data_IF_696788148604
#
_entry.id   IF_696788148604
#
_cell.length_a   1.000
_cell.length_b   1.000
_cell.length_c   1.000
_cell.angle_alpha   90.00
_cell.angle_beta   90.00
_cell.angle_gamma   90.00
#
_symmetry.space_group_name_H-M   'P 1'
#
loop_
_entity.id
_entity.type
_entity.pdbx_description
1 polymer ?
#
# COMPACT_ATOMS: atom_id res chain seq x y z
N UNK A 1 -40.46 8.83 2.78
CA UNK A 1 -41.32 7.37 2.90
C UNK A 1 -40.75 6.57 3.73
N UNK A 2 -41.44 5.17 4.52
CA UNK A 2 -41.05 4.37 5.06
C UNK A 2 -40.31 3.05 4.26
N UNK A 3 -39.07 2.73 4.91
CA UNK A 3 -38.71 1.83 3.88
C UNK A 3 -39.54 0.81 3.68
N UNK A 4 -38.94 0.56 2.22
CA UNK A 4 -39.39 -1.12 2.23
C UNK A 4 -39.43 -2.49 3.10
N UNK A 5 -40.11 -2.66 3.00
CA UNK A 5 -40.14 -4.10 3.69
C UNK A 5 -39.97 -5.23 3.02
N UNK A 6 -38.81 -5.36 2.85
CA UNK A 6 -38.78 -7.34 2.10
C UNK A 6 -39.42 -7.86 2.34
N UNK A 7 -40.36 -8.49 3.60
CA UNK A 7 -41.58 -9.60 3.40
C UNK A 7 -42.46 -9.04 2.77
N UNK A 8 -42.91 -7.85 2.61
CA UNK A 8 -44.02 -7.27 2.21
C UNK A 8 -43.85 -7.39 0.93
N UNK A 9 -42.43 -6.89 0.12
CA UNK A 9 -42.50 -6.67 -1.19
C UNK A 9 -42.31 -8.69 -1.89
N UNK A 10 -41.77 -9.58 -1.26
CA UNK A 10 -41.81 -10.76 -1.35
C UNK A 10 -43.04 -11.08 -1.40
N UNK A 11 -44.05 -11.30 -0.87
CA UNK A 11 -45.63 -11.62 -0.57
C UNK A 11 -46.38 -10.73 -1.60
N UNK A 12 -45.64 -9.43 -2.12
CA UNK A 12 -46.45 -8.97 -3.25
C UNK A 12 -45.43 -9.48 -4.69
N UNK A 13 -44.39 -9.99 -4.88
CA UNK A 13 -43.88 -10.52 -5.69
C UNK A 13 -44.42 -11.97 -5.96
N UNK A 14 -44.66 -12.53 -5.05
CA UNK A 14 -45.17 -14.15 -4.76
C UNK A 14 -46.35 -13.64 -5.40
N UNK A 15 -47.24 -12.97 -5.40
CA UNK A 15 -49.13 -12.54 -5.54
C UNK A 15 -48.86 -12.21 -7.34
N UNK A 16 -47.72 -11.61 -7.41
CA UNK A 16 -47.55 -11.11 -8.98
C UNK A 16 -47.17 -12.57 -10.19
N UNK A 17 -45.75 -12.60 -9.38
CA UNK A 17 -44.58 -13.61 -10.15
C UNK A 17 -44.05 -15.00 -9.27
N UNK A 18 -44.77 -16.09 -9.12
CA UNK A 18 -44.44 -16.82 -7.85
C UNK A 18 -43.20 -17.70 -7.99
N UNK A 19 -42.77 -18.13 -9.30
CA UNK A 19 -41.54 -18.59 -10.28
C UNK A 19 -40.49 -18.05 -9.62
N UNK A 20 -40.75 -16.13 -9.86
CA UNK A 20 -39.42 -15.00 -9.33
C UNK A 20 -39.32 -14.75 -7.57
N UNK A 21 -40.02 -15.30 -6.85
CA UNK A 21 -40.07 -15.28 -5.44
C UNK A 21 -39.09 -15.87 -4.74
N UNK A 22 -39.09 -17.01 -4.59
CA UNK A 22 -38.02 -17.88 -4.33
C UNK A 22 -36.69 -17.31 -4.90
N UNK A 23 -36.76 -17.37 -6.00
CA UNK A 23 -34.89 -16.75 -6.75
C UNK A 23 -34.81 -15.11 -5.87
N UNK A 24 -36.22 -14.62 -5.62
CA UNK A 24 -35.58 -12.71 -5.44
C UNK A 24 -35.12 -13.13 -4.04
N UNK A 25 -35.97 -14.24 -2.87
CA UNK A 25 -35.77 -14.45 -1.45
C UNK A 25 -34.71 -14.95 -0.91
N UNK A 26 -33.75 -15.66 -2.21
CA UNK A 26 -32.50 -16.19 -2.08
C UNK A 26 -31.44 -14.80 -2.41
N UNK A 27 -31.95 -13.99 -3.59
CA UNK A 27 -30.92 -12.99 -3.51
C UNK A 27 -31.03 -12.10 -2.54
N UNK A 28 -31.82 -11.48 -2.09
CA UNK A 28 -31.94 -10.63 -0.74
C UNK A 28 -31.48 -11.21 0.11
N UNK A 29 -31.03 -12.54 0.64
CA UNK A 29 -30.73 -12.93 2.37
C UNK A 29 -29.34 -13.09 2.02
N UNK A 30 -28.69 -13.53 0.37
CA UNK A 30 -27.10 -12.82 0.33
C UNK A 30 -27.10 -11.76 0.37
N UNK A 31 -27.46 -10.69 -0.30
CA UNK A 31 -27.28 -9.50 -0.01
C UNK A 31 -27.55 -8.40 0.47
N UNK A 32 -28.42 -8.59 1.68
CA UNK A 32 -28.35 -8.10 2.94
C UNK A 32 -28.29 -8.74 4.24
N UNK A 33 -28.10 -10.25 4.23
CA UNK A 33 -27.76 -10.65 5.67
C UNK A 33 -28.86 -10.17 6.82
N UNK A 34 -29.72 -10.01 5.91
CA UNK A 34 -31.00 -9.20 6.95
C UNK A 34 -31.18 -7.94 7.03
N UNK A 35 -30.03 -7.16 6.97
CA UNK A 35 -30.24 -5.75 7.02
C UNK A 35 -31.68 -5.08 6.06
N UNK A 36 -31.74 -4.06 6.02
CA UNK A 36 -32.88 -2.86 5.72
C UNK A 36 -32.65 -3.00 4.05
N UNK A 37 -33.57 -2.84 2.92
CA UNK A 37 -33.26 -2.32 1.20
C UNK A 37 -32.55 -1.26 1.65
N UNK A 38 -32.95 -0.11 2.14
CA UNK A 38 -32.85 1.16 2.06
C UNK A 38 -31.15 1.26 2.57
N UNK A 39 -30.47 0.17 2.94
CA UNK A 39 -29.13 0.03 3.15
C UNK A 39 -27.87 -0.19 2.46
N UNK A 40 -28.60 -0.57 1.27
CA UNK A 40 -28.29 -1.28 0.01
C UNK A 40 -27.55 0.46 -0.70
N UNK A 41 -26.28 0.13 -1.02
CA UNK A 41 -24.69 0.24 -2.03
C UNK A 41 -25.28 0.14 -3.43
N UNK A 42 -24.66 0.74 -4.53
CA UNK A 42 -24.21 -0.14 -5.92
C UNK A 42 -23.50 -0.91 -5.71
N UNK A 43 -22.52 -0.99 -4.94
CA UNK A 43 -21.33 -1.32 -4.63
C UNK A 43 -21.79 -3.01 -4.34
N UNK A 44 -22.47 -3.34 -3.18
CA UNK A 44 -23.39 -4.39 -2.88
C UNK A 44 -23.91 -5.16 -3.58
N UNK A 45 -24.92 -4.27 -4.50
CA UNK A 45 -25.86 -5.06 -5.90
C UNK A 45 -24.79 -5.59 -6.78
N UNK A 46 -23.86 -4.45 -7.06
CA UNK A 46 -22.46 -5.18 -7.64
C UNK A 46 -22.19 -6.31 -7.32
N UNK A 47 -21.34 -6.27 -6.06
CA UNK A 47 -21.02 -7.23 -5.37
C UNK A 47 -21.78 -8.76 -5.61
N UNK A 48 -22.64 -8.43 -5.32
CA UNK A 48 -23.86 -9.86 -5.22
C UNK A 48 -23.84 -10.57 -6.80
N UNK A 49 -24.40 -9.51 -7.66
CA UNK A 49 -24.70 -10.24 -8.78
C UNK A 49 -23.09 -10.36 -9.74
N UNK A 50 -21.86 -10.01 -9.46
CA UNK A 50 -20.52 -10.03 -10.26
C UNK A 50 -20.05 -11.11 -9.94
N UNK A 51 -19.85 -11.63 -8.61
CA UNK A 51 -19.26 -11.85 -7.94
C UNK A 51 -19.57 -13.17 -7.00
N UNK A 52 -20.49 -12.84 -5.79
CA UNK A 52 -21.35 -13.75 -4.95
C UNK A 52 -22.12 -14.92 -6.11
N UNK A 53 -22.99 -14.56 -6.84
CA UNK A 53 -23.89 -14.83 -7.50
C UNK A 53 -23.41 -16.01 -8.32
N UNK A 54 -22.17 -15.80 -9.27
CA UNK A 54 -21.44 -17.05 -9.68
C UNK A 54 -20.23 -17.97 -9.33
N UNK A 55 -20.21 -17.46 -8.08
CA UNK A 55 -19.22 -18.34 -7.38
C UNK A 55 -19.90 -18.90 -6.09
N UNK A 56 -20.65 -18.39 -5.73
CA UNK A 56 -21.23 -19.08 -4.31
C UNK A 56 -22.37 -19.44 -3.79
N UNK A 57 -23.14 -19.17 -5.44
CA UNK A 57 -24.55 -19.16 -5.51
C UNK A 57 -25.12 -20.70 -6.44
N UNK A 58 -24.90 -22.02 -6.10
CA UNK A 58 -24.94 -22.66 -6.97
C UNK A 58 -26.36 -22.51 -8.16
N UNK A 59 -26.05 -23.03 -9.09
CA UNK A 59 -26.95 -23.37 -10.29
C UNK A 59 -26.18 -22.76 -11.61
N UNK A 60 -26.79 -23.26 -13.06
CA UNK A 60 -26.37 -23.14 -14.10
C UNK A 60 -26.84 -21.39 -14.73
N UNK A 61 -26.22 -21.30 -15.75
CA UNK A 61 -26.26 -19.89 -16.34
C UNK A 61 -27.82 -19.33 -16.40
N UNK A 62 -28.65 -20.04 -16.61
CA UNK A 62 -30.26 -19.93 -16.79
C UNK A 62 -30.93 -19.44 -15.12
N UNK A 63 -30.10 -20.25 -14.73
CA UNK A 63 -30.87 -20.17 -12.95
C UNK A 63 -29.89 -19.01 -12.29
N UNK A 64 -28.84 -18.55 -12.66
CA UNK A 64 -28.32 -17.47 -12.04
C UNK A 64 -28.66 -15.91 -12.75
N UNK A 65 -28.67 -16.10 -13.86
CA UNK A 65 -29.78 -15.06 -14.97
C UNK A 65 -31.52 -15.00 -14.25
N UNK A 66 -32.14 -16.10 -14.38
CA UNK A 66 -33.42 -15.72 -13.54
C UNK A 66 -33.51 -14.96 -12.09
N UNK A 67 -32.30 -15.65 -10.43
CA UNK A 67 -32.22 -14.92 -10.00
C UNK A 67 -31.71 -13.33 -10.06
N UNK A 68 -31.03 -13.16 -11.32
CA UNK A 68 -30.39 -11.85 -11.05
C UNK A 68 -31.79 -10.97 -11.75
N UNK A 69 -32.51 -11.18 -12.49
CA UNK A 69 -34.15 -11.13 -12.92
C UNK A 69 -35.02 -10.84 -11.79
N UNK A 70 -35.20 -11.86 -10.99
CA UNK A 70 -35.94 -12.09 -10.32
C UNK A 70 -35.27 -10.78 -8.83
N UNK A 71 -34.41 -10.81 -8.64
CA UNK A 71 -33.78 -9.41 -7.47
C UNK A 71 -34.29 -8.14 -8.34
N UNK A 72 -34.27 -8.16 -9.73
CA UNK A 72 -34.47 -6.84 -10.06
C UNK A 72 -35.81 -6.75 -10.28
N UNK A 73 -36.79 -7.81 -10.31
CA UNK A 73 -38.01 -7.27 -9.88
C UNK A 73 -38.74 -6.44 -8.77
N UNK A 74 -37.91 -6.97 -7.57
CA UNK A 74 -38.01 -6.93 -6.27
C UNK A 74 -38.07 -5.20 -5.92
N UNK A 75 -36.38 -5.39 -6.56
CA UNK A 75 -35.97 -3.82 -6.29
C UNK A 75 -36.53 -2.98 -6.95
N UNK A 76 -37.19 -2.88 -7.86
CA UNK A 76 -38.32 -2.08 -8.74
C UNK A 76 -39.46 -1.84 -7.92
N UNK A 77 -40.18 -3.42 -7.09
CA UNK A 77 -40.73 -2.71 -6.77
C UNK A 77 -40.97 -1.92 -5.23
N UNK A 78 -39.81 -2.04 -5.04
CA UNK A 78 -38.98 -1.49 -3.55
C UNK A 78 -38.54 0.12 -3.78
N UNK A 79 -38.77 0.73 -4.90
CA UNK A 79 -38.38 1.62 -5.70
C UNK A 79 -36.82 2.19 -5.92
N UNK A 80 -36.67 1.10 -5.68
CA UNK A 80 -34.94 0.87 -6.00
C UNK A 80 -34.68 0.85 -7.72
N UNK A 81 -35.23 1.51 -8.30
CA UNK A 81 -34.94 1.74 -9.90
C UNK A 81 -33.46 1.23 -10.28
N UNK A 82 -32.83 1.98 -9.58
CA UNK A 82 -31.64 2.72 -10.56
C UNK A 82 -30.42 0.74 -10.16
N UNK A 83 -30.91 0.13 -8.93
CA UNK A 83 -30.37 -1.12 -8.75
C UNK A 83 -31.24 -2.34 -9.45
N UNK A 84 -32.27 -1.98 -9.64
CA UNK A 84 -33.14 -2.80 -10.67
C UNK A 84 -32.45 -3.01 -11.83
N UNK A 85 -31.78 -1.71 -12.49
CA UNK A 85 -31.56 -1.55 -14.03
C UNK A 85 -30.08 -2.15 -14.05
N UNK A 86 -29.35 -2.04 -12.82
CA UNK A 86 -28.18 -2.98 -13.03
C UNK A 86 -28.71 -4.58 -12.96
N UNK A 87 -29.39 -5.13 -12.57
CA UNK A 87 -29.70 -6.49 -12.13
C UNK A 87 -30.51 -7.11 -13.61
N UNK A 88 -30.53 -6.34 -14.65
CA UNK A 88 -30.91 -6.27 -15.85
C UNK A 88 -29.68 -5.57 -17.07
N UNK A 89 -29.07 -4.94 -16.52
CA UNK A 89 -27.95 -5.10 -17.71
C UNK A 89 -27.28 -5.53 -18.54
N UNK A 90 -26.95 -5.22 -19.55
CA UNK A 90 -26.14 -6.17 -20.25
C UNK A 90 -24.72 -6.57 -19.60
N UNK A 91 -24.33 -5.69 -19.12
CA UNK A 91 -23.23 -6.06 -17.97
C UNK A 91 -23.03 -7.34 -17.07
N UNK A 92 -24.10 -7.17 -16.16
CA UNK A 92 -24.76 -8.46 -15.69
C UNK A 92 -24.83 -9.11 -16.31
N UNK A 93 -25.45 -9.95 -17.39
CA UNK A 93 -25.34 -10.82 -18.30
C UNK A 93 -24.03 -11.25 -18.91
N UNK A 94 -23.23 -10.15 -19.31
CA UNK A 94 -22.20 -10.18 -20.13
C UNK A 94 -20.88 -11.01 -18.85
N UNK A 95 -21.18 -10.33 -17.49
CA UNK A 95 -20.29 -10.73 -16.51
C UNK A 95 -20.67 -12.29 -16.39
N UNK A 96 -22.10 -12.37 -15.90
CA UNK A 96 -22.45 -14.34 -15.34
C UNK A 96 -22.18 -15.21 -16.86
N UNK A 97 -22.10 -14.37 -18.09
CA UNK A 97 -22.24 -15.63 -19.01
C UNK A 97 -20.25 -15.77 -19.31
N UNK A 98 -19.42 -14.78 -19.11
CA UNK A 98 -18.24 -14.89 -18.83
C UNK A 98 -17.80 -15.91 -18.07
N UNK A 99 -18.50 -16.31 -16.53
CA UNK A 99 -18.33 -17.32 -15.87
C UNK A 99 -18.60 -18.14 -16.42
N UNK A 100 -19.75 -18.76 -17.10
CA UNK A 100 -20.55 -19.66 -17.32
C UNK A 100 -19.85 -20.60 -18.68
N UNK A 101 -19.01 -19.59 -19.54
CA UNK A 101 -18.65 -20.07 -20.55
C UNK A 101 -16.70 -19.97 -20.40
N UNK A 102 -16.41 -19.28 -20.24
CA UNK A 102 -14.86 -19.12 -19.86
C UNK A 102 -13.91 -19.31 -18.68
N UNK A 103 -14.64 -19.52 -17.58
CA UNK A 103 -14.33 -20.22 -16.10
C UNK A 103 -14.44 -19.18 -15.23
N UNK A 104 -13.56 -19.25 -14.13
CA UNK A 104 -13.65 -18.12 -12.75
C UNK A 104 -12.96 -17.35 -13.31
N UNK A 105 -11.52 -17.33 -13.67
CA UNK A 105 -10.34 -16.44 -14.01
C UNK A 105 -10.90 -15.01 -14.52
N UNK A 106 -11.79 -15.68 -15.90
CA UNK A 106 -12.06 -14.56 -17.26
C UNK A 106 -13.24 -14.07 -16.37
N UNK A 107 -14.58 -14.76 -16.16
CA UNK A 107 -15.09 -14.28 -14.55
C UNK A 107 -14.70 -12.86 -14.04
N UNK A 108 -13.71 -13.40 -13.29
CA UNK A 108 -13.41 -12.56 -12.13
C UNK A 108 -12.63 -11.09 -12.83
N UNK A 109 -11.82 -11.35 -13.93
CA UNK A 109 -11.67 -10.39 -14.19
C UNK A 109 -12.49 -9.37 -15.45
N UNK A 110 -13.63 -9.57 -15.85
CA UNK A 110 -14.35 -9.18 -16.56
C UNK A 110 -15.54 -8.63 -15.78
N UNK A 111 -15.62 -8.91 -14.45
CA UNK A 111 -16.13 -8.41 -12.87
C UNK A 111 -15.50 -7.24 -12.43
N UNK A 112 -14.38 -7.46 -12.37
CA UNK A 112 -12.98 -6.32 -11.77
C UNK A 112 -13.17 -5.19 -12.79
N UNK A 113 -13.47 -5.46 -14.09
CA UNK A 113 -13.39 -4.22 -15.56
C UNK A 113 -14.74 -3.66 -15.08
N UNK A 114 -15.81 -4.72 -14.95
CA UNK A 114 -17.99 -3.91 -15.06
C UNK A 114 -17.61 -3.16 -13.62
N UNK A 115 -16.69 -3.47 -12.92
CA UNK A 115 -16.78 -2.54 -10.84
C UNK A 115 -15.93 -1.79 -11.09
N UNK A 116 -14.97 -1.25 -11.76
CA UNK A 116 -14.13 0.04 -12.19
C UNK A 116 -14.81 0.39 -13.16
N UNK A 117 -16.16 0.24 -14.16
CA UNK A 117 -16.37 1.11 -14.74
C UNK A 117 -17.67 1.78 -14.19
N UNK A 118 -18.07 1.24 -12.98
CA UNK A 118 -18.92 2.33 -12.27
C UNK A 118 -18.52 2.87 -11.78
N UNK A 119 -17.37 3.89 -11.50
CA UNK A 119 -16.94 4.87 -10.77
C UNK A 119 -17.31 5.24 -8.78
N UNK A 120 -18.12 4.44 -8.85
CA UNK A 120 -18.48 4.07 -7.48
C UNK A 120 -16.93 3.46 -6.39
N UNK A 121 -15.98 2.88 -7.10
CA UNK A 121 -14.84 2.37 -6.25
C UNK A 121 -14.09 3.32 -5.60
N UNK A 122 -13.23 3.22 -4.52
CA UNK A 122 -12.73 4.70 -3.83
C UNK A 122 -11.09 4.39 -4.78
N UNK A 123 -10.33 5.42 -5.54
CA UNK A 123 -9.30 5.49 -6.00
C UNK A 123 -8.70 5.24 -4.84
N UNK A 124 -6.86 4.76 -5.02
CA UNK A 124 -6.40 5.04 -4.46
C UNK A 124 -5.67 6.77 -3.98
N UNK A 125 -5.22 6.82 -2.88
CA UNK A 125 -4.93 8.78 -2.72
C UNK A 125 -3.65 8.58 -1.64
N UNK A 126 -3.13 9.49 -2.10
CA UNK A 126 -1.94 10.16 -1.51
C UNK A 126 -1.79 9.97 0.09
N UNK A 127 -2.84 9.77 0.67
CA UNK A 127 -2.63 9.01 1.89
C UNK A 127 -2.76 7.96 2.36
N UNK A 128 -3.54 7.31 1.50
CA UNK A 128 -3.57 6.04 1.65
C UNK A 128 -3.69 5.04 0.46
N UNK A 129 -3.42 3.81 0.67
CA UNK A 129 -3.45 3.11 -0.60
C UNK A 129 -4.28 1.89 -0.01
N UNK A 130 -5.51 1.42 -0.71
CA UNK A 130 -6.47 0.24 -0.54
C UNK A 130 -5.45 -0.58 -0.26
N UNK A 131 -5.93 -1.68 0.32
CA UNK A 131 -5.08 -3.53 0.60
C UNK A 131 -6.01 -4.18 -0.15
N UNK A 132 -5.56 -5.37 -1.03
CA UNK A 132 -6.63 -6.43 -1.37
C UNK A 132 -7.08 -7.18 -0.36
N UNK A 133 -6.36 -7.21 0.91
CA UNK A 133 -7.23 -8.24 1.99
C UNK A 133 -7.30 -6.69 3.30
N UNK A 134 -8.67 -5.63 3.23
CA UNK A 134 -9.24 -5.26 4.40
C UNK A 134 -9.11 -5.57 5.62
N UNK A 135 -8.86 -4.82 6.10
CA UNK A 135 -9.62 -5.15 8.02
C UNK A 135 -10.88 -4.57 7.97
N UNK A 136 -12.05 -5.04 9.11
CA UNK A 136 -13.00 -3.96 9.48
C UNK A 136 -13.27 -2.71 9.11
N UNK A 137 -11.94 -2.18 9.95
CA UNK A 137 -11.58 -0.70 9.67
C UNK A 137 -11.40 0.32 8.41
N UNK A 138 -10.98 -0.87 7.44
CA UNK A 138 -10.67 -0.28 6.41
C UNK A 138 -11.53 -0.38 5.51
N UNK A 139 -12.63 -1.94 5.37
CA UNK A 139 -13.25 -2.21 4.78
C UNK A 139 -14.85 -1.09 5.13
N UNK A 140 -15.13 -0.93 6.06
CA UNK A 140 -15.91 0.47 6.74
C UNK A 140 -15.55 1.52 5.85
N UNK A 141 -14.46 2.41 5.82
CA UNK A 141 -13.73 3.18 5.32
C UNK A 141 -14.33 3.12 3.94
N UNK A 142 -14.04 1.67 3.04
CA UNK A 142 -14.18 1.38 1.65
C UNK A 142 -15.69 1.90 1.29
N UNK A 143 -16.68 1.32 1.87
CA UNK A 143 -17.46 1.04 1.76
C UNK A 143 -18.39 2.63 2.28
N UNK A 144 -17.73 3.39 3.12
CA UNK A 144 -18.12 4.51 3.22
C UNK A 144 -17.89 5.53 2.05
N UNK A 145 -16.51 5.33 1.80
CA UNK A 145 -16.11 6.31 0.57
C UNK A 145 -16.77 6.12 -1.15
N UNK A 146 -16.96 4.40 -0.82
CA UNK A 146 -18.10 3.70 -1.69
C UNK A 146 -19.42 4.61 -1.83
N UNK A 147 -20.33 4.73 -0.74
CA UNK A 147 -21.72 5.09 -0.54
C UNK A 147 -21.43 6.57 -1.27
N UNK A 148 -20.49 7.39 -1.03
CA UNK A 148 -20.31 8.57 -1.03
C UNK A 148 -19.85 9.21 -2.46
N UNK A 149 -19.12 8.32 -3.45
CA UNK A 149 -19.16 8.01 -4.70
C UNK A 149 -20.08 8.05 -5.42
N UNK A 150 -20.77 6.91 -5.00
CA UNK A 150 -22.52 7.21 -5.55
C UNK A 150 -22.93 7.98 -5.46
N UNK A 151 -23.76 8.33 -4.03
CA UNK A 151 -24.48 9.76 -4.24
C UNK A 151 -23.91 10.82 -4.94
N UNK A 152 -22.34 11.37 -4.63
CA UNK A 152 -21.95 12.50 -5.82
C UNK A 152 -22.22 12.20 -7.50
N UNK A 153 -22.41 10.58 -7.87
CA UNK A 153 -22.58 10.31 -9.53
C UNK A 153 -23.93 10.64 -9.87
N UNK A 154 -25.17 10.08 -8.67
CA UNK A 154 -26.28 10.05 -8.62
C UNK A 154 -26.85 11.34 -8.44
N UNK A 155 -26.24 12.36 -7.75
CA UNK A 155 -27.12 14.16 -7.80
C UNK A 155 -26.10 15.15 -8.64
N UNK A 156 -25.01 14.28 -9.63
CA UNK A 156 -24.19 14.95 -10.64
C UNK A 156 -23.62 15.29 -10.46
N UNK A 157 -23.03 15.54 -8.90
CA UNK A 157 -21.65 16.31 -8.57
C UNK A 157 -20.49 15.90 -8.99
N UNK A 158 -20.65 14.41 -9.13
CA UNK A 158 -19.25 13.73 -10.64
C UNK A 158 -20.11 13.09 -11.55
N UNK A 159 -19.91 13.82 -13.00
CA UNK A 159 -20.21 12.89 -14.33
C UNK A 159 -18.98 11.89 -14.90
N UNK A 160 -19.39 10.53 -14.73
CA UNK A 160 -18.93 9.74 -14.94
C UNK A 160 -18.72 9.95 -16.73
N UNK A 161 -17.24 10.29 -17.42
CA UNK A 161 -16.78 10.35 -18.62
C UNK A 161 -16.51 11.29 -19.06
N UNK A 162 -16.37 12.62 -18.11
CA UNK A 162 -16.25 13.74 -17.83
C UNK A 162 -14.28 13.64 -17.73
N UNK A 163 -13.28 14.89 -18.32
CA UNK A 163 -12.41 14.95 -17.89
C UNK A 163 -11.95 15.24 -16.63
N UNK A 164 -12.52 15.47 -15.55
CA UNK A 164 -12.42 16.24 -14.61
C UNK A 164 -12.98 14.81 -13.56
N UNK A 165 -13.85 13.61 -13.98
CA UNK A 165 -13.66 12.88 -13.13
C UNK A 165 -13.45 11.86 -12.06
N UNK A 166 -12.04 11.60 -12.76
CA UNK A 166 -10.70 10.76 -11.76
C UNK A 166 -10.72 12.03 -10.74
N UNK A 167 -10.06 13.45 -11.31
CA UNK A 167 -9.85 13.86 -10.02
C UNK A 167 -10.85 14.59 -9.19
N UNK A 168 -11.98 14.60 -9.31
CA UNK A 168 -13.41 14.65 -8.82
C UNK A 168 -13.48 13.19 -7.68
N UNK A 169 -13.32 12.43 -7.96
CA UNK A 169 -13.12 10.93 -7.50
C UNK A 169 -12.08 10.94 -6.36
N UNK A 170 -10.56 11.37 -6.22
CA UNK A 170 -9.81 11.45 -6.04
C UNK A 170 -10.06 12.25 -4.98
N UNK A 171 -10.72 13.96 -5.12
CA UNK A 171 -10.52 14.65 -3.98
C UNK A 171 -12.11 14.26 -3.03
N UNK A 172 -12.73 13.32 -3.61
CA UNK A 172 -13.76 12.99 -2.57
C UNK A 172 -13.38 12.23 -1.64
N UNK A 173 -12.85 10.98 -2.36
CA UNK A 173 -11.99 10.12 -1.58
C UNK A 173 -11.20 10.18 -0.06
N UNK A 174 -10.28 11.54 -0.62
CA UNK A 174 -9.59 12.03 0.47
C UNK A 174 -10.43 12.96 1.08
N UNK A 175 -11.33 13.72 1.12
CA UNK A 175 -12.32 14.36 2.13
C UNK A 175 -12.62 13.25 2.68
N UNK A 176 -13.29 12.27 2.35
CA UNK A 176 -13.81 11.42 2.81
C UNK A 176 -13.34 10.64 3.80
N UNK A 177 -11.91 10.36 4.02
CA UNK A 177 -10.85 9.69 4.40
C UNK A 177 -10.64 10.74 5.68
N UNK A 178 -10.42 11.84 5.37
CA UNK A 178 -9.66 12.50 5.87
C UNK A 178 -10.15 13.69 7.02
N UNK A 179 -11.60 13.82 6.75
CA UNK A 179 -12.50 14.62 7.54
C UNK A 179 -13.20 13.75 9.07
N UNK A 180 -13.02 14.73 9.66
CA UNK A 180 -13.34 14.53 11.26
C UNK A 180 -14.99 14.22 11.11
N UNK A 181 -15.34 12.72 11.63
CA UNK A 181 -16.99 12.05 11.38
C UNK A 181 -17.94 12.22 12.56
N UNK A 182 -18.77 12.56 13.11
CA UNK A 182 -19.73 12.19 14.39
C UNK A 182 -19.49 11.22 14.40
N UNK A 183 -20.17 10.18 13.67
CA UNK A 183 -20.53 8.54 13.78
C UNK A 183 -19.43 8.30 14.55
N UNK A 184 -18.18 8.41 14.11
CA UNK A 184 -16.69 8.22 14.35
C UNK A 184 -16.11 8.74 15.72
N UNK A 185 -17.04 9.69 16.37
CA UNK A 185 -16.68 9.82 17.27
C UNK A 185 -15.64 11.60 17.40
N UNK A 186 -15.66 12.05 16.32
CA UNK A 186 -14.63 13.04 15.97
C UNK A 186 -13.63 12.74 15.12
N UNK A 187 -13.59 10.96 15.05
CA UNK A 187 -12.50 10.53 14.59
C UNK A 187 -12.76 11.06 12.90
N UNK A 188 -11.52 10.43 11.84
CA UNK A 188 -11.54 10.29 10.51
C UNK A 188 -11.19 8.88 10.46
N UNK A 189 -11.68 8.49 9.02
CA UNK A 189 -11.23 7.32 8.86
C UNK A 189 -10.11 6.84 8.18
N UNK A 190 -9.46 7.54 7.76
CA UNK A 190 -7.63 7.60 7.68
C UNK A 190 -7.38 7.58 8.93
N UNK A 191 -7.81 7.59 10.28
CA UNK A 191 -7.07 7.68 11.25
C UNK A 191 -7.46 5.87 12.21
N UNK A 192 -8.43 5.41 11.71
CA UNK A 192 -8.93 4.26 11.88
C UNK A 192 -8.20 3.47 11.48
N UNK A 193 -8.33 3.63 10.23
CA UNK A 193 -7.33 2.80 9.19
C UNK A 193 -6.01 2.72 9.20
N UNK A 194 -5.29 3.71 9.74
CA UNK A 194 -3.86 3.52 10.17
C UNK A 194 -3.79 3.00 11.62
N UNK A 195 -4.96 3.30 12.33
CA UNK A 195 -4.71 2.30 13.93
C UNK A 195 -5.21 0.77 13.61
N UNK A 196 -5.89 0.48 13.49
CA UNK A 196 -6.00 -0.52 12.95
C UNK A 196 -4.89 -1.39 12.16
N UNK A 197 -4.10 -1.34 10.83
CA UNK A 197 -2.89 -1.58 9.98
C UNK A 197 -1.55 -0.89 11.30
N UNK A 198 -1.70 -0.30 11.77
CA UNK A 198 -0.50 -0.28 13.91
C UNK A 198 -0.48 -1.42 14.33
N UNK A 199 -1.93 -1.38 15.14
CA UNK A 199 -2.42 -2.26 15.88
C UNK A 199 -1.64 -4.19 15.04
N UNK A 200 -2.72 -4.41 14.24
CA UNK A 200 -2.05 -5.60 13.26
C UNK A 200 -0.50 -5.34 13.22
N UNK A 201 -0.11 -4.46 12.84
CA UNK A 201 1.56 -4.46 12.49
C UNK A 201 2.09 -4.90 14.34
N UNK A 202 1.79 -3.89 15.03
CA UNK A 202 2.83 -4.86 16.18
C UNK A 202 2.24 -5.94 17.02
N UNK A 203 0.92 -6.63 16.88
CA UNK A 203 0.54 -7.69 17.02
C UNK A 203 1.45 -8.82 15.99
N UNK A 204 2.18 -8.50 15.32
CA UNK A 204 2.69 -9.57 14.33
C UNK A 204 3.78 -10.87 14.47
N UNK A 205 3.80 -11.34 13.94
CA UNK A 205 4.32 -13.08 14.80
C UNK A 205 5.38 -13.44 15.43
N UNK A 206 5.56 -14.05 16.50
CA UNK A 206 6.71 -13.97 17.27
C UNK A 206 6.53 -12.89 18.85
N UNK A 207 6.61 -13.78 20.06
CA UNK A 207 6.51 -12.79 21.13
C UNK A 207 8.14 -12.03 21.21
N UNK A 208 9.21 -12.38 20.64
CA UNK A 208 10.34 -11.66 20.72
C UNK A 208 10.19 -10.65 19.88
N UNK A 209 9.56 -10.39 18.70
CA UNK A 209 8.72 -9.55 17.83
C UNK A 209 7.94 -8.26 18.29
N UNK A 210 6.82 -9.17 19.25
CA UNK A 210 5.38 -8.14 19.74
C UNK A 210 5.87 -7.11 20.45
N UNK A 211 7.15 -7.99 21.85
CA UNK A 211 8.20 -7.65 22.55
C UNK A 211 8.56 -5.97 22.47
N UNK A 212 9.23 -6.40 21.17
CA UNK A 212 10.37 -5.14 20.32
C UNK A 212 9.12 -4.30 19.75
N UNK A 213 8.40 -4.67 19.29
CA UNK A 213 7.42 -3.14 18.35
C UNK A 213 6.47 -2.79 19.70
N UNK A 214 5.98 -3.41 20.81
CA UNK A 214 4.90 -3.02 21.97
C UNK A 214 5.35 -1.07 21.87
N UNK A 215 6.57 -0.90 22.45
CA UNK A 215 6.90 0.11 22.64
C UNK A 215 6.41 1.66 21.04
N UNK A 216 6.50 1.06 20.26
CA UNK A 216 6.03 2.25 18.67
C UNK A 216 4.66 2.23 18.91
N UNK A 217 3.94 1.59 19.38
CA UNK A 217 2.27 1.41 18.98
C UNK A 217 2.21 3.31 19.44
N UNK A 218 2.30 3.61 20.04
CA UNK A 218 2.26 5.26 20.54
C UNK A 218 2.83 6.14 19.44
N UNK A 219 4.16 5.42 19.51
CA UNK A 219 5.48 6.70 18.55
C UNK A 219 5.45 6.08 17.28
N UNK A 220 4.88 5.43 16.89
CA UNK A 220 4.07 5.47 15.13
C UNK A 220 2.78 5.57 14.85
N UNK A 221 1.95 6.07 15.92
CA UNK A 221 0.39 6.64 15.70
C UNK A 221 0.19 7.99 14.77
N UNK A 222 1.36 8.65 15.14
CA UNK A 222 1.13 10.42 14.74
C UNK A 222 2.33 10.71 13.21
N UNK A 223 2.15 10.67 12.28
CA UNK A 223 2.87 11.15 11.07
C UNK A 223 4.30 11.73 11.93
N UNK A 224 5.49 11.10 11.46
CA UNK A 224 6.92 11.48 11.72
C UNK A 224 7.68 12.73 11.26
N UNK A 225 7.30 13.68 11.92
CA UNK A 225 7.73 15.08 11.37
C UNK A 225 9.46 14.90 10.59
N UNK A 226 9.05 15.95 10.22
CA UNK A 226 10.81 15.88 8.93
C UNK A 226 11.55 16.55 9.94
N UNK A 227 12.54 16.36 10.08
CA UNK A 227 14.04 16.81 10.78
C UNK A 227 14.16 18.21 10.54
N UNK A 228 14.46 20.03 10.83
CA UNK A 228 14.92 20.81 10.13
C UNK A 228 16.41 20.39 9.87
N UNK A 229 16.33 21.25 8.61
CA UNK A 229 17.79 21.61 8.20
C UNK A 229 18.02 20.68 6.54
N UNK A 230 19.42 21.08 6.35
CA UNK A 230 19.84 20.30 4.58
C UNK A 230 19.80 19.04 5.02
N UNK A 231 19.25 18.06 4.07
CA UNK A 231 18.87 16.41 4.83
C UNK A 231 19.16 15.86 3.55
N UNK A 232 19.75 14.79 3.24
CA UNK A 232 20.02 13.71 2.38
C UNK A 232 21.14 14.31 1.80
N UNK A 233 21.64 14.62 1.98
CA UNK A 233 23.32 15.44 0.78
C UNK A 233 23.44 14.30 -0.17
N UNK A 234 23.90 13.32 0.05
CA UNK A 234 24.09 12.12 -0.91
C UNK A 234 23.04 12.24 -2.26
N UNK A 235 22.12 11.97 -1.71
CA UNK A 235 20.81 11.67 -2.65
C UNK A 235 21.03 13.10 -3.76
N UNK A 236 20.72 14.22 -3.00
CA UNK A 236 20.80 15.51 -3.28
C UNK A 236 21.64 15.71 -4.64
N UNK A 237 23.43 15.97 -4.22
CA UNK A 237 24.01 15.71 -4.75
C UNK A 237 23.99 14.60 -6.13
N UNK A 238 23.52 13.49 -5.95
CA UNK A 238 23.64 12.58 -6.97
C UNK A 238 22.69 13.25 -8.29
N UNK A 239 21.56 13.55 -7.36
CA UNK A 239 19.89 13.93 -8.45
C UNK A 239 20.74 15.51 -9.10
N UNK A 240 21.45 16.77 -8.43
CA UNK A 240 21.70 17.37 -8.97
C UNK A 240 23.16 17.64 -9.91
N UNK A 241 24.08 16.39 -9.65
CA UNK A 241 24.69 15.95 -10.71
C UNK A 241 24.08 15.31 -12.13
N UNK A 242 23.16 14.63 -11.78
CA UNK A 242 22.30 13.99 -13.38
C UNK A 242 20.95 15.13 -14.08
N UNK A 243 20.81 15.94 -13.08
CA UNK A 243 20.21 16.89 -13.85
C UNK A 243 21.38 18.19 -14.43
N UNK A 244 22.30 18.18 -14.85
CA UNK A 244 23.26 18.92 -15.90
C UNK A 244 22.75 18.72 -16.98
N UNK A 245 22.77 19.89 -17.77
CA UNK A 245 22.10 19.67 -19.38
C UNK A 245 23.27 18.33 -20.13
N UNK A 246 23.82 18.14 -19.53
CA UNK A 246 24.21 16.48 -20.50
C UNK A 246 23.76 14.93 -19.55
N UNK A 247 23.71 15.50 -18.35
CA UNK A 247 23.41 14.33 -17.45
C UNK A 247 25.09 13.70 -17.22
N UNK A 248 24.88 12.83 -16.53
CA UNK A 248 26.51 12.17 -16.37
C UNK A 248 26.71 10.86 -17.24
N UNK A 249 27.69 11.04 -17.88
CA UNK A 249 28.49 10.15 -18.88
C UNK A 249 28.98 8.57 -17.95
N UNK A 250 28.00 8.10 -18.21
CA UNK A 250 28.50 6.33 -17.35
C UNK A 250 29.78 5.74 -18.55
N UNK A 251 30.50 4.92 -17.44
CA UNK A 251 31.78 3.96 -18.38
C UNK A 251 31.27 3.15 -19.12
N UNK A 252 31.87 2.45 -20.20
CA UNK A 252 31.75 1.12 -20.75
C UNK A 252 30.96 0.20 -20.11
N UNK A 253 31.28 0.17 -18.43
CA UNK A 253 30.56 -1.24 -17.88
C UNK A 253 29.43 -0.30 -17.35
N UNK A 254 28.87 0.37 -17.70
CA UNK A 254 27.42 1.00 -16.93
C UNK A 254 28.04 1.68 -15.72
N UNK A 255 29.10 2.25 -15.03
CA UNK A 255 29.53 2.50 -13.65
C UNK A 255 29.49 4.23 -13.89
N UNK A 256 29.16 4.76 -12.77
CA UNK A 256 30.22 6.19 -12.39
C UNK A 256 31.56 6.38 -12.75
N UNK A 257 31.94 7.08 -13.64
CA UNK A 257 33.29 8.08 -14.19
C UNK A 257 33.78 7.99 -12.71
N UNK A 258 35.25 7.65 -12.53
CA UNK A 258 36.17 7.29 -11.69
C UNK A 258 36.68 8.72 -10.77
N UNK A 259 36.39 10.29 -11.68
CA UNK A 259 36.18 11.05 -11.37
C UNK A 259 34.94 11.60 -9.92
N UNK A 260 34.10 11.45 -10.38
CA UNK A 260 32.78 11.07 -9.56
C UNK A 260 32.50 10.22 -8.89
N UNK A 261 33.33 9.02 -8.97
CA UNK A 261 33.80 7.95 -8.21
C UNK A 261 34.22 8.58 -6.71
N UNK A 262 35.56 9.40 -6.98
CA UNK A 262 36.19 9.96 -6.17
C UNK A 262 36.11 11.19 -4.90
N UNK A 263 34.85 11.74 -6.48
CA UNK A 263 34.50 13.23 -4.92
C UNK A 263 33.71 12.76 -4.55
N UNK A 264 32.59 11.40 -4.67
CA UNK A 264 31.47 10.95 -3.79
C UNK A 264 32.44 10.57 -2.60
N UNK A 265 33.52 9.57 -2.77
CA UNK A 265 34.14 9.05 -1.92
C UNK A 265 34.91 10.38 -0.73
N UNK A 266 35.28 11.17 -1.28
CA UNK A 266 35.81 12.05 -0.62
C UNK A 266 34.30 13.21 0.41
N UNK A 267 33.53 13.30 -0.14
CA UNK A 267 32.84 14.22 0.10
C UNK A 267 31.84 14.00 1.01
N UNK A 268 31.16 12.76 0.91
CA UNK A 268 30.92 11.90 1.62
C UNK A 268 31.73 10.87 3.35
N UNK A 269 33.35 10.97 2.88
CA UNK A 269 33.73 9.66 4.05
C UNK A 269 33.65 8.67 3.62
N UNK A 270 33.21 7.97 2.35
CA UNK A 270 32.96 6.72 1.87
C UNK A 270 34.09 6.29 1.67
N UNK A 271 34.55 5.18 3.16
CA UNK A 271 35.98 4.51 2.63
C UNK A 271 36.04 3.61 1.46
N UNK A 272 37.59 4.20 0.43
CA UNK A 272 38.11 3.50 -0.62
C UNK A 272 39.26 2.50 0.66
N UNK A 273 39.69 1.55 0.51
CA UNK A 273 40.69 1.04 0.40
C UNK A 273 41.77 1.58 0.01
N UNK A 274 42.54 1.75 0.83
CA UNK A 274 43.69 1.99 0.15
C UNK A 274 44.33 3.40 -0.43
N UNK A 275 45.01 2.82 -1.69
CA UNK A 275 44.99 4.20 -3.20
C UNK A 275 43.95 4.63 -3.60
N UNK A 276 42.50 4.65 -3.11
CA UNK A 276 41.33 5.88 -3.40
C UNK A 276 40.55 4.61 -4.02
N UNK A 277 39.78 4.84 -4.44
CA UNK A 277 38.68 3.85 -5.38
C UNK A 277 38.95 4.22 -6.94
N UNK A 278 38.74 2.76 -7.61
CA UNK A 278 39.06 2.41 -9.40
C UNK A 278 38.15 2.27 -9.93
N UNK A 279 36.79 2.16 -9.84
CA UNK A 279 35.81 1.93 -9.82
C UNK A 279 34.08 2.30 -8.70
N UNK A 280 33.15 2.26 -9.71
CA UNK A 280 31.88 2.53 -8.40
C UNK A 280 31.60 1.09 -7.27
N UNK A 281 31.96 0.27 -8.12
CA UNK A 281 32.14 -1.12 -7.14
C UNK A 281 33.02 -0.86 -5.51
N UNK A 282 34.23 -0.08 -6.05
CA UNK A 282 35.05 -0.24 -4.58
C UNK A 282 34.20 0.78 -3.47
N UNK A 283 33.02 1.68 -4.06
CA UNK A 283 32.20 2.51 -3.13
C UNK A 283 30.83 1.55 -2.92
N UNK A 284 30.53 0.76 -2.29
CA UNK A 284 29.24 0.18 -2.68
C UNK A 284 28.17 1.13 -1.77
N UNK A 285 28.32 1.82 -1.48
CA UNK A 285 27.15 3.00 -0.69
C UNK A 285 26.85 3.97 -1.91
N UNK A 286 27.77 3.86 -2.81
CA UNK A 286 27.42 4.87 -4.04
C UNK A 286 26.65 4.03 -5.08
N UNK A 287 27.04 2.69 -5.04
CA UNK A 287 26.03 1.72 -5.77
C UNK A 287 24.69 1.68 -5.41
N UNK A 288 24.90 1.63 -3.99
CA UNK A 288 23.27 1.14 -3.56
C UNK A 288 22.65 2.62 -3.47
N UNK A 289 23.12 3.85 -3.52
CA UNK A 289 22.31 5.03 -3.73
C UNK A 289 22.42 5.12 -5.13
N UNK A 290 22.77 5.51 -6.27
CA UNK A 290 22.29 5.36 -7.65
C UNK A 290 21.48 4.11 -7.82
N UNK A 291 21.41 2.57 -7.55
CA UNK A 291 20.63 1.70 -7.85
C UNK A 291 18.74 2.28 -6.99
N UNK A 292 18.93 2.54 -6.12
CA UNK A 292 17.31 3.13 -5.64
C UNK A 292 17.41 4.15 -6.06
N UNK A 293 17.87 5.39 -6.36
CA UNK A 293 17.46 6.25 -7.17
C UNK A 293 16.98 5.86 -8.52
N UNK A 294 17.54 4.91 -9.33
CA UNK A 294 16.98 4.76 -10.75
C UNK A 294 15.61 2.95 -10.47
N UNK A 295 16.02 2.87 -9.47
CA UNK A 295 15.28 1.14 -9.60
C UNK A 295 13.83 1.67 -8.82
N UNK A 296 13.86 2.54 -7.67
CA UNK A 296 13.12 2.53 -6.19
C UNK A 296 12.01 3.86 -6.70
N UNK A 297 12.76 4.94 -6.95
CA UNK A 297 12.48 6.46 -6.79
C UNK A 297 12.28 6.51 -8.08
N UNK A 298 12.24 6.07 -9.19
CA UNK A 298 12.57 6.27 -10.70
C UNK A 298 13.00 7.64 -10.90
N UNK A 299 14.17 8.38 -10.21
CA UNK A 299 14.34 9.59 -9.96
C UNK A 299 15.61 9.55 -11.02
N UNK A 300 16.50 9.00 -11.26
CA UNK A 300 16.94 8.65 -11.84
C UNK A 300 16.86 7.88 -13.47
N UNK A 301 16.85 7.87 -14.54
CA UNK A 301 17.06 7.22 -15.77
C UNK A 301 18.75 6.82 -16.61
N UNK A 302 18.70 5.09 -16.75
CA UNK A 302 19.95 5.26 -17.68
C UNK A 302 19.42 5.11 -19.22
N UNK A 303 19.99 5.98 -20.26
CA UNK A 303 19.81 5.85 -21.56
C UNK A 303 21.06 5.32 -22.17
N UNK A 304 21.27 4.20 -22.61
CA UNK A 304 22.77 3.80 -22.82
C UNK A 304 23.53 3.98 -22.23
N UNK A 305 24.73 4.99 -22.32
CA UNK A 305 25.43 5.58 -21.10
C UNK A 305 25.44 7.03 -20.82
N UNK A 306 24.49 7.45 -20.75
CA UNK A 306 24.40 8.91 -20.07
C UNK A 306 22.77 8.36 -19.27
N UNK A 307 23.59 8.79 -17.76
CA UNK A 307 22.63 8.76 -16.55
C UNK A 307 21.97 9.92 -16.34
N UNK A 308 20.38 10.51 -16.49
CA UNK A 308 19.85 11.71 -16.34
C UNK A 308 18.71 11.75 -15.67
N UNK A 309 18.40 12.60 -15.01
CA UNK A 309 17.30 12.74 -14.00
C UNK A 309 15.99 12.81 -14.73
N UNK A 310 15.27 12.45 -14.10
CA UNK A 310 13.67 12.05 -14.58
C UNK A 310 12.65 13.45 -13.87
N UNK A 311 11.36 13.61 -14.65
CA UNK A 311 10.91 14.77 -13.73
C UNK A 311 10.68 14.33 -12.05
N UNK A 312 10.35 12.68 -11.79
CA UNK A 312 10.37 12.56 -10.53
C UNK A 312 11.12 12.90 -9.62
N UNK A 313 12.62 12.96 -10.52
CA UNK A 313 14.27 13.15 -9.83
C UNK A 313 13.91 14.72 -9.54
N UNK A 314 13.72 15.37 -10.86
CA UNK A 314 13.40 17.14 -10.16
C UNK A 314 12.45 17.47 -9.50
N UNK A 315 11.20 16.56 -9.49
CA UNK A 315 10.44 16.97 -7.91
C UNK A 315 11.43 16.78 -6.69
N UNK A 316 11.89 15.46 -6.90
CA UNK A 316 12.41 14.95 -5.36
C UNK A 316 13.61 16.26 -5.13
N UNK A 317 14.31 16.63 -6.60
CA UNK A 317 15.23 17.62 -6.01
C UNK A 317 14.75 19.16 -5.56
N UNK A 318 13.68 19.27 -5.84
CA UNK A 318 13.15 19.99 -5.73
C UNK A 318 12.39 20.55 -4.19
N UNK A 319 11.89 19.61 -3.95
CA UNK A 319 10.90 19.14 -2.66
C UNK A 319 11.82 18.43 -1.74
N UNK A 320 12.15 19.16 -0.79
CA UNK A 320 12.81 18.35 0.66
C UNK A 320 12.23 17.44 1.24
N UNK A 321 10.64 17.67 1.33
CA UNK A 321 9.74 16.85 2.21
C UNK A 321 9.59 15.64 1.03
N UNK A 322 9.57 15.38 0.02
CA UNK A 322 9.09 14.61 -0.85
C UNK A 322 10.32 13.30 -1.10
N UNK A 323 11.52 14.30 -1.00
CA UNK A 323 12.97 13.36 -1.15
C UNK A 323 12.71 13.04 0.26
N UNK A 324 12.88 13.07 1.87
CA UNK A 324 13.04 12.25 2.93
C UNK A 324 11.82 11.38 2.85
N UNK A 325 10.66 11.49 2.01
CA UNK A 325 9.56 10.41 2.43
C UNK A 325 10.48 9.40 1.40
N UNK A 326 10.66 9.85 -0.54
CA UNK A 326 11.17 8.83 -0.96
C UNK A 326 12.26 7.86 -0.23
N UNK A 327 13.33 8.81 0.63
CA UNK A 327 14.65 8.11 1.02
C UNK A 327 13.74 7.17 2.28
N UNK A 328 13.31 7.55 3.00
CA UNK A 328 12.85 6.34 4.33
C UNK A 328 11.76 5.98 3.58
N UNK A 329 11.18 5.42 2.87
CA UNK A 329 10.40 4.18 2.32
C UNK A 329 11.54 3.43 1.56
N UNK A 330 12.69 3.93 1.34
CA UNK A 330 13.43 2.90 0.52
C UNK A 330 14.26 2.40 1.70
N UNK A 331 14.02 2.82 2.71
CA UNK A 331 14.88 1.98 3.83
C UNK A 331 14.27 0.76 3.96
N UNK A 332 13.21 0.42 4.21
CA UNK A 332 12.16 -1.03 4.06
C UNK A 332 11.13 -0.88 3.17
N UNK A 333 11.87 -1.19 1.70
CA UNK A 333 11.04 -1.48 0.24
C UNK A 333 10.11 -3.19 0.48
N UNK A 334 9.36 -2.76 0.14
CA UNK A 334 8.42 -3.46 0.07
C UNK A 334 9.06 -5.22 -0.82
N UNK A 335 8.45 -6.14 0.28
CA UNK A 335 9.18 -7.65 -0.40
C UNK A 335 8.40 -7.64 -1.71
N UNK A 336 8.16 -9.05 -2.32
CA UNK A 336 7.06 -9.06 -3.16
C UNK A 336 6.57 -10.36 -2.81
N UNK A 337 6.44 -9.97 -1.47
CA UNK A 337 5.02 -11.20 -0.38
C UNK A 337 5.12 -11.02 0.79
N UNK A 338 4.39 -11.35 1.25
CA UNK A 338 3.81 -10.79 3.01
C UNK A 338 5.06 -11.28 3.89
N UNK A 339 5.87 -12.32 3.73
CA UNK A 339 6.84 -12.43 4.55
C UNK A 339 8.34 -12.68 3.78
N UNK A 340 9.31 -11.67 4.19
CA UNK A 340 10.38 -11.88 3.49
C UNK A 340 11.53 -12.01 4.72
N UNK A 341 12.33 -12.55 4.98
CA UNK A 341 13.58 -12.65 6.02
C UNK A 341 14.53 -11.05 6.10
N UNK A 342 14.30 -10.61 4.82
CA UNK A 342 15.34 -9.42 5.00
C UNK A 342 14.99 -8.75 5.17
N UNK A 343 13.18 -8.28 4.93
CA UNK A 343 12.69 -6.80 5.59
C UNK A 343 12.23 -7.23 7.08
N UNK A 344 12.10 -8.21 7.27
CA UNK A 344 12.25 -9.11 9.11
C UNK A 344 13.08 -8.66 9.48
N UNK A 345 14.76 -8.86 9.24
CA UNK A 345 15.55 -8.72 9.89
C UNK A 345 15.96 -7.27 9.82
N UNK A 346 15.79 -6.27 8.64
CA UNK A 346 15.87 -4.92 8.28
C UNK A 346 14.77 -3.79 9.49
N UNK A 347 13.41 -4.45 9.77
CA UNK A 347 12.72 -3.97 10.40
C UNK A 347 13.24 -4.02 11.71
N UNK A 348 13.64 -5.20 11.96
CA UNK A 348 13.94 -5.27 13.54
C UNK A 348 15.12 -4.47 13.81
N UNK A 349 16.18 -4.28 13.27
CA UNK A 349 17.43 -3.34 13.65
C UNK A 349 16.97 -2.06 13.03
N UNK A 350 16.32 -1.65 12.71
CA UNK A 350 15.15 -0.35 12.98
C UNK A 350 14.98 0.25 14.05
N UNK A 351 13.82 -1.16 14.66
CA UNK A 351 13.59 -0.85 15.94
C UNK A 351 14.51 -0.62 17.16
N UNK A 352 15.16 -1.70 16.98
CA UNK A 352 16.45 -1.45 17.92
C UNK A 352 17.01 0.15 18.06
N UNK A 353 17.38 0.20 17.19
CA UNK A 353 18.50 1.44 16.59
C UNK A 353 17.54 2.91 16.81
N UNK A 354 16.19 2.67 17.09
CA UNK A 354 15.23 3.90 16.70
C UNK A 354 15.52 3.92 18.45
N UNK A 355 15.45 3.19 19.17
CA UNK A 355 14.97 3.51 20.89
C UNK A 355 15.98 4.30 21.00
N UNK A 356 17.28 4.39 20.41
CA UNK A 356 18.31 5.49 20.85
C UNK A 356 19.30 4.99 22.24
N UNK A 357 19.08 4.34 22.54
CA UNK A 357 20.42 3.41 23.23
C UNK A 357 21.47 2.99 22.54
N UNK A 358 22.65 2.76 22.69
CA UNK A 358 23.42 2.64 22.23
C UNK A 358 23.96 0.62 22.32
N UNK A 359 24.30 0.12 20.92
CA UNK A 359 23.93 -1.14 21.07
C UNK A 359 25.31 -1.33 20.69
N UNK A 360 26.36 -2.62 20.58
CA UNK A 360 26.97 -3.75 20.22
C UNK A 360 26.75 -3.77 18.36
N UNK A 361 27.78 -4.18 17.40
CA UNK A 361 27.31 -4.75 16.28
C UNK A 361 26.81 -6.49 17.04
N UNK A 362 26.97 -6.84 18.03
CA UNK A 362 27.22 -8.47 18.61
C UNK A 362 25.58 -8.32 19.10
N UNK A 363 25.53 -7.66 19.85
CA UNK A 363 23.99 -7.57 21.10
C UNK A 363 22.89 -6.84 19.33
N UNK A 364 23.06 -6.57 18.45
CA UNK A 364 22.51 -5.74 17.21
C UNK A 364 21.63 -7.07 16.53
N UNK A 365 22.76 -7.91 16.11
CA UNK A 365 22.57 -9.09 15.33
C UNK A 365 22.10 -10.22 16.15
N UNK A 366 22.15 -10.45 17.57
CA UNK A 366 21.79 -11.40 18.32
C UNK A 366 19.88 -10.91 18.23
N UNK A 367 19.81 -9.70 18.45
CA UNK A 367 18.40 -9.59 19.02
C UNK A 367 17.49 -9.40 18.05
N UNK A 368 18.02 -9.19 16.67
CA UNK A 368 17.37 -9.66 15.20
C UNK A 368 17.20 -10.73 14.88
N UNK A 369 18.73 -11.50 15.51
CA UNK A 369 18.49 -12.90 14.67
C UNK A 369 17.54 -14.13 16.23
N UNK A 370 17.14 -13.58 16.99
CA UNK A 370 16.39 -13.96 17.95
C UNK A 370 14.58 -13.43 17.35
N UNK A 371 14.51 -12.25 16.64
CA UNK A 371 13.39 -11.84 16.56
C UNK A 371 12.66 -12.34 15.14
N UNK A 372 13.85 -12.93 14.31
CA UNK A 372 13.40 -13.32 13.12
C UNK A 372 13.36 -15.15 13.24
N UNK A 373 14.04 -15.71 14.43
CA UNK A 373 14.13 -16.83 14.47
C UNK A 373 12.83 -17.39 15.52
N UNK A 374 12.16 -16.19 16.12
CA UNK A 374 10.99 -15.77 16.75
C UNK A 374 9.75 -15.72 15.60
N UNK A 375 10.22 -15.57 14.30
CA UNK A 375 8.95 -15.74 13.53
C UNK A 375 8.79 -16.72 12.81
N UNK A 376 9.53 -17.94 13.06
CA UNK A 376 9.68 -19.13 12.38
C UNK A 376 10.58 -19.64 11.59
N UNK A 377 11.72 -18.53 10.78
CA UNK A 377 12.69 -18.65 9.80
C UNK A 377 13.89 -19.86 9.99
N UNK A 378 14.32 -20.47 10.06
CA UNK A 378 15.51 -21.92 10.52
C UNK A 378 17.16 -22.14 9.58
N UNK A 379 17.68 -22.10 10.33
CA UNK A 379 19.25 -22.57 9.34
C UNK A 379 19.94 -21.89 9.09
N UNK A 380 20.39 -20.73 8.46
CA UNK A 380 20.36 -19.75 7.67
C UNK A 380 20.55 -18.82 8.21
N UNK A 381 19.80 -18.63 9.70
CA UNK A 381 19.16 -16.72 9.96
C UNK A 381 20.66 -16.00 10.05
N UNK A 382 21.79 -16.84 10.77
CA UNK A 382 23.17 -16.17 11.18
C UNK A 382 23.83 -14.96 9.80
N UNK A 383 23.84 -15.71 8.95
CA UNK A 383 24.64 -15.54 7.55
C UNK A 383 23.71 -14.54 6.90
N UNK A 384 22.14 -14.43 6.93
CA UNK A 384 21.42 -13.72 5.88
C UNK A 384 20.84 -12.67 6.84
N UNK A 385 20.54 -12.73 8.43
CA UNK A 385 20.88 -11.49 9.08
C UNK A 385 21.81 -10.73 8.84
N UNK A 386 23.01 -11.13 8.84
CA UNK A 386 24.44 -10.18 8.14
C UNK A 386 24.06 -9.46 7.23
N UNK A 387 23.65 -10.24 6.32
CA UNK A 387 23.46 -9.38 4.75
C UNK A 387 22.44 -8.64 4.58
N UNK A 388 21.47 -8.86 5.62
CA UNK A 388 20.13 -7.95 5.64
C UNK A 388 20.71 -6.61 6.16
N UNK A 389 21.06 -6.89 7.49
CA UNK A 389 22.06 -5.77 8.28
C UNK A 389 22.74 -5.00 7.30
N UNK A 390 23.66 -5.53 6.66
CA UNK A 390 25.19 -5.11 6.41
C UNK A 390 24.12 -4.25 4.78
N UNK A 391 23.09 -4.71 4.40
CA UNK A 391 22.10 -4.22 3.18
C UNK A 391 21.44 -2.71 3.79
N UNK A 392 20.97 -2.80 5.17
CA UNK A 392 20.22 -1.69 5.68
C UNK A 392 21.30 -0.60 6.55
N UNK A 393 22.90 -1.05 6.53
CA UNK A 393 23.75 0.06 6.72
C UNK A 393 24.46 0.75 5.76
N UNK A 394 24.25 0.03 4.23
CA UNK A 394 24.45 0.62 3.21
C UNK A 394 23.46 1.45 2.87
N UNK A 395 22.50 1.24 3.01
CA UNK A 395 21.02 2.56 2.27
C UNK A 395 21.12 3.33 3.63
N UNK A 396 21.04 3.57 4.98
CA UNK A 396 21.47 4.53 6.07
C UNK A 396 22.43 4.93 5.64
N UNK A 397 24.02 4.61 5.16
CA UNK A 397 24.65 5.67 4.80
C UNK A 397 24.71 6.17 3.60
N UNK A 398 24.24 5.41 2.58
CA UNK A 398 23.69 6.19 1.18
C UNK A 398 22.81 7.38 1.43
N UNK A 399 22.49 7.69 2.84
CA UNK A 399 21.55 8.56 2.41
C UNK A 399 21.89 10.07 3.80
N UNK A 400 23.34 9.04 4.11
CA UNK A 400 23.91 10.18 5.49
C UNK A 400 22.65 10.13 6.75
N UNK A 401 22.80 8.67 6.93
CA UNK A 401 21.61 8.46 7.94
C UNK A 401 22.03 7.36 8.69
N UNK A 402 23.29 7.00 8.61
CA UNK A 402 24.01 5.87 9.58
C UNK A 402 24.39 6.16 10.55
N UNK A 403 24.11 5.32 11.84
CA UNK A 403 24.60 5.17 13.15
C UNK A 403 25.99 6.02 13.36
N UNK A 404 26.44 6.43 14.41
CA UNK A 404 27.48 7.11 15.07
C UNK A 404 28.18 5.92 15.43
N UNK A 405 29.66 5.33 15.13
CA UNK A 405 30.47 4.43 16.03
C UNK A 405 30.94 5.26 17.22
N UNK A 406 30.75 5.12 18.23
CA UNK A 406 31.29 5.76 19.46
C UNK A 406 32.36 4.79 19.91
N UNK A 407 33.48 4.73 20.53
CA UNK A 407 34.19 4.04 21.55
C UNK A 407 34.10 3.45 22.28
N UNK A 408 33.70 3.09 23.16
CA UNK A 408 33.80 2.98 24.77
C UNK A 408 34.18 1.51 25.17
N UNK A 409 35.38 1.37 26.25
CA UNK A 409 36.15 0.37 26.47
C UNK A 409 36.89 0.05 25.55
N UNK A 410 37.19 0.05 24.79
CA UNK A 410 37.43 -0.60 23.10
C UNK A 410 36.47 -1.41 22.33
N UNK A 411 35.11 -1.23 22.86
CA UNK A 411 34.18 -1.82 22.01
C UNK A 411 33.15 -0.95 21.30
N UNK A 412 33.05 -0.94 20.15
CA UNK A 412 31.97 0.05 19.19
C UNK A 412 30.79 -0.22 19.25
N UNK A 413 30.11 0.89 19.67
CA UNK A 413 28.95 1.06 20.08
C UNK A 413 28.02 1.96 19.12
N UNK A 414 27.20 1.38 18.22
CA UNK A 414 26.03 2.06 17.49
C UNK A 414 24.71 2.25 17.65
N UNK A 415 24.80 3.82 17.76
CA UNK A 415 24.11 5.05 17.63
C UNK A 415 23.07 5.50 16.41
N UNK A 416 22.20 5.87 16.57
CA UNK A 416 21.42 6.38 15.40
C UNK A 416 21.94 7.99 15.89
N UNK A 417 22.33 9.33 14.87
CA UNK A 417 21.58 10.08 15.22
C UNK A 417 20.06 10.73 15.54
N UNK A 418 19.82 11.83 15.89
CA UNK A 418 18.56 12.60 15.94
C UNK A 418 17.94 12.03 14.61
N UNK A 419 18.69 12.77 13.35
CA UNK A 419 18.04 12.33 12.27
C UNK A 419 18.09 10.59 11.41
N UNK A 420 18.54 10.27 11.61
CA UNK A 420 18.72 8.65 11.94
C UNK A 420 17.40 7.71 12.07
N UNK A 421 17.31 8.52 13.53
CA UNK A 421 15.92 8.00 14.53
C UNK A 421 14.86 8.08 13.62
N UNK A 422 14.55 9.51 13.44
CA UNK A 422 13.71 10.01 12.34
C UNK A 422 13.02 8.94 10.96
N UNK A 423 14.54 9.50 10.71
CA UNK A 423 14.41 8.16 9.56
C UNK A 423 13.66 6.79 9.81
N UNK A 424 14.29 6.59 10.64
CA UNK A 424 13.90 5.10 11.54
C UNK A 424 12.68 4.90 11.36
N UNK A 425 12.05 5.78 11.97
CA UNK A 425 10.53 5.81 12.75
C UNK A 425 9.95 6.01 11.36
N UNK A 426 9.94 7.18 10.48
CA UNK A 426 9.57 7.08 9.44
C UNK A 426 9.25 5.97 8.34
N UNK A 427 10.09 5.30 8.35
CA UNK A 427 10.42 4.10 7.57
C UNK A 427 9.77 2.84 8.06
N UNK A 428 9.60 2.57 9.82
CA UNK A 428 8.76 2.02 10.08
C UNK A 428 7.20 2.04 10.72
N UNK A 429 6.98 3.79 10.39
CA UNK A 429 5.34 3.81 10.14
C UNK A 429 5.36 3.60 8.63
N UNK A 430 5.79 3.43 7.65
CA UNK A 430 5.52 3.52 6.17
C UNK A 430 5.30 1.76 6.06
N UNK A 431 6.32 1.26 6.54
CA UNK A 431 6.27 -0.23 6.62
C UNK A 431 4.79 -0.62 7.22
N UNK A 432 4.32 -0.33 8.41
CA UNK A 432 3.21 -0.90 9.27
C UNK A 432 1.71 -0.14 8.57
N UNK A 433 1.63 0.92 8.07
CA UNK A 433 0.74 1.30 6.87
C UNK A 433 0.79 0.95 5.44
N UNK A 434 1.40 0.10 5.12
CA UNK A 434 1.64 -0.26 3.82
C UNK A 434 0.10 -1.00 3.69
N UNK A 435 -0.45 -1.24 2.44
CA UNK A 435 -1.35 -1.81 2.21
C UNK A 435 -1.20 -2.99 1.83
N UNK A 436 -1.89 -4.25 2.06
CA UNK A 436 -2.17 -5.91 1.94
C UNK A 436 -2.16 -6.33 0.66
N UNK A 437 -1.87 -7.23 0.63
CA UNK A 437 -1.76 -7.97 -0.65
C UNK A 437 -1.76 -9.11 -1.13
N UNK A 438 -2.54 -10.16 -1.73
CA UNK A 438 -2.68 -11.21 -1.68
C UNK A 438 -1.27 -11.75 -2.34
N UNK A 439 -0.29 -12.73 -1.64
CA UNK A 439 0.88 -12.97 -2.80
C UNK A 439 0.34 -14.09 -4.08
N UNK A 440 0.56 -12.78 -5.13
CA UNK A 440 0.29 -13.50 -6.13
C UNK A 440 1.18 -14.58 -6.57
N UNK A 441 0.40 -15.96 -6.39
CA UNK A 441 1.20 -17.20 -6.90
C UNK A 441 1.21 -17.13 -8.47
N UNK A 442 2.62 -17.03 -9.06
CA UNK A 442 3.36 -16.42 -10.09
C UNK A 442 2.92 -17.97 -11.00
#
# INVERSE_FOLDING_TARGET
MPAPDVAALLSELERSDPDAADDAKTAVEWLTGGEPLETLTQLDVCEFLWYTLPLKVSGDERTRADIARALGKLLLLGGLDRYAAICRSPTTTHVLQTFARSGDQAGIAAYQAALDATGVLPPDVSELRWSSIMGPEELGAHLACSAALELAIVSGELTPGSPSFGRGREALTRRWLTEPRAELGGDSWLNRVHGERLNRWVLGRGSARRKLAQPYEVRLHAPIPVPDGERLEPLRWLLARAAEPDGLTLTRRHELPRDVVVEAARRFGWSASGSGPRSESDVPVLTVLRRIACERMGALHRTGRRLTITDEGRSLLQDAARRWEAATTALLPPADGEHDLAVSAREAALMVLADGAPVTPRELRERVAAVVGGEGWRTSVSRDVEVSLTVLFRRLTAFGLAPVVEVRENVPMLRLTPRGRSAALAALRAHALRPRRYVATR
#
